data_IF_470591771564
#
_entry.id   IF_470591771564
#
_cell.length_a   1.000
_cell.length_b   1.000
_cell.length_c   1.000
_cell.angle_alpha   90.00
_cell.angle_beta   90.00
_cell.angle_gamma   90.00
#
_symmetry.space_group_name_H-M   'P 1'
#
loop_
_entity.id
_entity.type
_entity.pdbx_description
1 polymer ?
#
# COMPACT_ATOMS: atom_id res chain seq x y z
N UNK A 1 12.37 -9.40 -10.56
CA UNK A 1 12.21 -8.42 -9.39
C UNK A 1 10.74 -8.62 -8.09
N UNK A 2 11.14 -8.31 -7.25
CA UNK A 2 9.81 -8.71 -6.28
C UNK A 2 9.45 -7.35 -5.46
N UNK A 3 8.29 -7.06 -5.21
CA UNK A 3 7.67 -6.14 -4.41
C UNK A 3 6.63 -7.02 -3.04
N UNK A 4 7.28 -6.54 -2.28
CA UNK A 4 6.80 -7.31 -0.84
C UNK A 4 5.64 -6.25 -0.16
N UNK A 5 4.62 -6.67 0.18
CA UNK A 5 3.35 -6.43 0.47
C UNK A 5 2.87 -6.65 1.39
N UNK A 6 1.97 -5.68 2.24
CA UNK A 6 1.37 -6.92 3.93
C UNK A 6 0.52 -7.68 3.60
N UNK A 7 -0.58 -7.42 2.43
CA UNK A 7 -2.08 -8.69 2.52
C UNK A 7 -2.20 -8.00 1.05
N UNK A 8 -3.24 -9.17 0.67
CA UNK A 8 -4.01 -9.30 -0.38
C UNK A 8 -4.52 -8.35 -0.92
N UNK A 9 -4.78 -7.15 0.01
CA UNK A 9 -5.83 -6.08 -1.29
C UNK A 9 -4.61 -5.23 -1.13
N UNK A 10 -3.16 -4.84 -0.76
CA UNK A 10 -2.08 -4.26 -1.08
C UNK A 10 -1.65 -4.90 -2.19
N UNK A 11 -1.66 -5.75 -2.53
CA UNK A 11 -1.07 -6.45 -3.96
C UNK A 11 -1.77 -6.14 -4.55
N UNK A 12 -3.75 -6.39 -4.80
CA UNK A 12 -4.10 -5.74 -5.91
C UNK A 12 -4.13 -4.12 -6.43
N UNK A 13 -3.72 -3.85 -4.79
CA UNK A 13 -3.83 -2.29 -5.36
C UNK A 13 -2.59 -1.71 -5.98
N UNK A 14 -1.42 -2.45 -6.12
CA UNK A 14 -0.38 -2.50 -6.04
C UNK A 14 -0.18 -2.79 -7.62
N UNK A 15 -0.73 -3.56 -8.04
CA UNK A 15 -1.09 -4.13 -9.42
C UNK A 15 -1.35 -3.00 -10.28
N UNK A 16 -2.72 -2.30 -9.55
CA UNK A 16 -3.24 -1.17 -10.45
C UNK A 16 -2.13 0.12 -10.35
N UNK A 17 -1.82 0.12 -9.46
CA UNK A 17 -0.53 1.14 -9.48
C UNK A 17 0.25 1.04 -10.41
N UNK A 18 0.81 0.19 -10.48
CA UNK A 18 2.13 -0.43 -11.19
C UNK A 18 1.18 -0.25 -13.04
N UNK A 19 0.30 -0.73 -13.00
CA UNK A 19 -0.53 -0.82 -14.32
C UNK A 19 -0.59 0.49 -15.22
N UNK A 20 -0.75 0.99 -14.07
CA UNK A 20 -1.59 2.98 -14.10
C UNK A 20 0.21 3.36 -14.92
N UNK A 21 0.76 3.13 -14.00
CA UNK A 21 2.48 3.74 -14.01
C UNK A 21 3.51 2.96 -15.50
N UNK A 22 2.99 2.01 -16.29
CA UNK A 22 4.14 1.16 -16.92
C UNK A 22 2.77 0.38 -18.36
N UNK A 23 2.09 2.10 -18.57
CA UNK A 23 1.67 1.72 -20.02
C UNK A 23 0.27 0.82 -20.31
N UNK A 24 -0.30 -0.02 -18.83
CA UNK A 24 -1.26 -0.84 -18.97
C UNK A 24 -0.76 -2.14 -18.42
N UNK A 25 0.66 -2.09 -18.73
CA UNK A 25 1.12 -3.70 -18.02
C UNK A 25 1.00 -4.24 -16.89
N UNK A 26 0.43 -4.93 -16.27
CA UNK A 26 1.09 -5.94 -14.99
C UNK A 26 2.35 -5.98 -14.39
N UNK A 27 2.70 -6.08 -13.04
CA UNK A 27 4.35 -6.02 -12.48
C UNK A 27 4.57 -7.68 -13.50
N UNK A 28 3.61 -8.42 -13.49
CA UNK A 28 4.04 -10.09 -13.78
C UNK A 28 4.61 -10.18 -15.65
N UNK A 29 3.70 -8.95 -16.44
CA UNK A 29 4.57 -9.16 -17.67
C UNK A 29 6.03 -8.34 -17.79
N UNK A 30 6.24 -7.73 -17.44
CA UNK A 30 7.28 -6.93 -16.36
C UNK A 30 8.37 -7.65 -15.70
N UNK A 31 8.36 -8.56 -15.43
CA UNK A 31 9.18 -9.36 -14.57
C UNK A 31 8.86 -9.18 -13.44
N UNK A 32 8.27 -8.61 -12.51
CA UNK A 32 8.17 -8.18 -10.94
C UNK A 32 7.28 -8.91 -10.72
N UNK A 33 7.38 -9.57 -9.65
CA UNK A 33 6.36 -10.22 -9.00
C UNK A 33 5.88 -9.39 -7.84
N UNK A 34 4.53 -9.45 -7.58
CA UNK A 34 4.07 -8.76 -6.25
C UNK A 34 3.57 -9.84 -5.39
N UNK A 35 4.13 -10.06 -3.78
CA UNK A 35 4.18 -10.92 -2.94
C UNK A 35 2.92 -10.57 -1.55
N UNK A 36 2.39 -10.48 -1.47
CA UNK A 36 2.08 -10.48 -0.07
C UNK A 36 2.60 -11.44 1.07
N UNK A 37 3.13 -10.91 1.79
CA UNK A 37 4.10 -11.93 2.87
C UNK A 37 3.76 -11.45 4.50
N UNK A 38 2.85 -10.89 4.84
CA UNK A 38 2.21 -10.56 5.79
C UNK A 38 3.27 -9.79 7.04
N UNK A 39 3.20 -10.22 8.00
CA UNK A 39 4.03 -9.80 8.77
C UNK A 39 5.69 -10.02 8.95
N UNK A 40 6.10 -11.24 7.62
CA UNK A 40 7.27 -11.40 7.40
C UNK A 40 8.17 -11.02 7.13
N UNK A 41 8.33 -9.20 6.53
CA UNK A 41 9.27 -8.88 5.91
C UNK A 41 10.69 -9.18 5.87
N UNK A 42 10.57 -9.13 7.39
CA UNK A 42 12.65 -9.16 7.29
C UNK A 42 13.24 -10.38 6.90
N UNK A 43 12.33 -11.30 6.88
CA UNK A 43 12.87 -13.09 6.39
C UNK A 43 12.94 -13.32 4.77
N UNK A 44 11.91 -12.15 4.00
CA UNK A 44 12.38 -12.36 2.65
C UNK A 44 13.57 -11.10 2.38
N UNK A 45 13.22 -10.00 3.02
CA UNK A 45 14.23 -9.22 2.91
C UNK A 45 15.89 -9.95 3.29
N UNK A 46 16.14 -10.93 4.24
CA UNK A 46 17.65 -11.49 4.23
C UNK A 46 17.87 -12.22 3.32
N UNK A 47 16.85 -13.07 2.82
CA UNK A 47 16.95 -13.81 1.65
C UNK A 47 17.31 -13.17 0.34
N UNK A 48 16.31 -11.83 -0.10
CA UNK A 48 17.02 -11.01 -1.62
C UNK A 48 18.09 -10.42 -1.14
N UNK A 49 18.71 -10.04 0.04
CA UNK A 49 19.97 -9.94 -0.03
C UNK A 49 20.72 -10.55 -0.53
N UNK A 50 20.80 -12.04 -0.02
CA UNK A 50 21.42 -12.80 0.21
C UNK A 50 21.65 -13.41 -1.87
N UNK A 51 20.22 -13.61 -2.10
CA UNK A 51 20.17 -13.47 -3.32
C UNK A 51 20.70 -12.41 -4.44
N UNK A 52 21.06 -11.43 -3.78
CA UNK A 52 21.38 -10.47 -5.02
C UNK A 52 20.06 -9.35 -5.88
N UNK A 53 18.93 -10.03 -4.86
CA UNK A 53 17.44 -10.23 -5.85
C UNK A 53 16.99 -8.33 -5.39
N UNK A 54 16.77 -7.85 -6.36
CA UNK A 54 16.20 -6.06 -6.28
C UNK A 54 14.81 -6.99 -5.92
N UNK A 55 14.29 -5.74 -4.41
CA UNK A 55 13.16 -6.14 -3.57
C UNK A 55 12.89 -4.69 -3.30
N UNK A 56 11.57 -4.80 -3.47
CA UNK A 56 11.05 -3.05 -3.06
C UNK A 56 10.14 -3.91 -1.86
N UNK A 57 9.71 -3.02 -0.50
CA UNK A 57 8.65 -3.24 0.50
C UNK A 57 7.73 -2.14 0.07
N UNK A 58 6.20 -2.03 -0.04
CA UNK A 58 5.68 -1.02 0.55
C UNK A 58 5.13 -1.53 1.70
N UNK A 59 4.91 -0.86 2.91
CA UNK A 59 4.03 -1.29 4.22
C UNK A 59 3.55 0.19 4.98
N UNK A 60 2.17 -0.66 5.42
CA UNK A 60 1.75 1.31 6.58
C UNK A 60 2.52 1.04 7.36
N UNK A 61 2.59 2.69 7.63
CA UNK A 61 3.22 2.77 9.19
C UNK A 61 2.27 2.69 10.61
N UNK A 62 1.12 2.22 10.49
CA UNK A 62 0.18 1.81 11.28
C UNK A 62 0.20 3.01 12.75
N UNK A 63 0.42 4.03 12.79
CA UNK A 63 0.44 4.98 13.42
C UNK A 63 1.60 5.63 13.97
N UNK A 64 2.72 5.01 13.87
CA UNK A 64 4.25 5.11 14.06
C UNK A 64 5.13 4.76 13.50
N UNK A 65 5.54 6.13 12.83
CA UNK A 65 7.09 5.68 11.70
C UNK A 65 7.76 5.21 12.13
N UNK A 66 8.40 5.71 13.50
CA UNK A 66 9.75 5.50 14.81
C UNK A 66 9.34 3.89 14.52
N UNK A 67 8.28 3.10 15.05
CA UNK A 67 8.61 1.67 15.13
C UNK A 67 8.43 0.89 13.76
N UNK A 68 8.46 1.25 12.73
CA UNK A 68 8.54 1.26 10.92
C UNK A 68 9.93 1.61 10.99
N UNK A 69 10.69 2.27 11.18
CA UNK A 69 12.33 2.60 11.47
C UNK A 69 12.91 1.72 12.06
N UNK A 70 12.93 1.55 13.15
CA UNK A 70 13.20 0.45 14.33
C UNK A 70 13.09 -1.29 13.72
N UNK A 71 12.07 -0.96 13.27
CA UNK A 71 11.70 -2.72 12.60
C UNK A 71 12.47 -2.90 11.24
N UNK A 72 12.67 -1.68 10.27
CA UNK A 72 13.81 -1.86 9.14
C UNK A 72 14.91 -1.30 9.58
N UNK A 73 15.28 -0.96 10.54
CA UNK A 73 16.75 -0.22 10.97
C UNK A 73 17.83 -1.35 10.40
N UNK A 74 17.92 -2.22 9.83
CA UNK A 74 19.40 -2.75 9.14
C UNK A 74 19.17 -2.88 7.22
N UNK A 75 18.04 -1.65 7.17
CA UNK A 75 17.86 -1.65 5.73
C UNK A 75 17.38 -0.69 5.22
N UNK A 76 17.93 0.80 6.14
CA UNK A 76 17.34 2.08 6.02
C UNK A 76 18.39 3.08 6.59
N UNK A 77 18.71 4.35 5.66
CA UNK A 77 19.83 4.96 6.37
C UNK A 77 20.74 4.63 5.86
N UNK A 78 22.26 4.84 6.57
CA UNK A 78 23.41 4.15 6.63
C UNK A 78 23.16 2.72 6.37
N UNK A 79 22.39 2.11 6.52
CA UNK A 79 22.24 0.94 6.36
C UNK A 79 21.63 -0.16 5.40
N UNK A 80 21.31 1.16 4.35
CA UNK A 80 20.76 1.00 2.96
C UNK A 80 21.25 -0.19 2.16
N UNK A 81 20.69 -1.20 1.92
CA UNK A 81 20.96 -1.28 0.82
C UNK A 81 20.76 -1.44 -0.80
N UNK A 82 21.40 -1.16 -1.60
CA UNK A 82 21.47 -0.94 -2.75
C UNK A 82 20.34 -1.89 -3.95
N UNK A 83 19.86 -2.97 -3.26
CA UNK A 83 18.78 -3.60 -3.81
C UNK A 83 17.60 -4.20 -3.12
N UNK A 84 17.85 -3.79 -1.98
CA UNK A 84 16.32 -2.91 -1.30
C UNK A 84 15.82 -1.72 -1.05
N UNK A 85 14.79 -1.43 -1.26
CA UNK A 85 13.96 -0.05 -0.97
C UNK A 85 12.56 -0.48 -0.06
N UNK A 86 12.73 0.16 0.86
CA UNK A 86 11.19 0.54 1.51
C UNK A 86 10.44 1.85 1.34
N UNK A 87 9.55 1.77 1.29
CA UNK A 87 8.48 2.69 0.52
C UNK A 87 7.30 2.30 2.21
N UNK A 88 6.82 3.47 2.39
CA UNK A 88 6.10 3.78 3.50
C UNK A 88 5.64 5.15 4.06
N UNK A 89 4.35 5.81 4.00
CA UNK A 89 3.78 6.96 4.33
C UNK A 89 4.63 7.34 5.27
N UNK A 90 5.16 8.66 5.61
CA UNK A 90 5.86 9.38 6.67
C UNK A 90 4.97 10.07 7.00
N UNK A 91 3.97 10.40 6.86
CA UNK A 91 2.94 10.87 7.23
C UNK A 91 1.81 10.71 8.53
N UNK A 92 2.13 10.63 9.70
CA UNK A 92 0.78 9.99 10.97
C UNK A 92 -0.19 11.42 10.60
N UNK A 93 -1.30 10.78 10.26
CA UNK A 93 -2.72 11.35 10.41
C UNK A 93 -3.39 10.44 11.58
N UNK A 94 -4.17 11.49 12.07
CA UNK A 94 -5.10 11.06 13.47
C UNK A 94 -6.14 11.45 13.10
N UNK A 95 -7.88 11.31 13.65
CA UNK A 95 -8.82 11.51 13.76
C UNK A 95 -9.40 11.38 14.66
N UNK A 96 -10.92 11.35 15.03
CA UNK A 96 -12.28 11.37 16.21
C UNK A 96 -12.73 10.12 16.02
N UNK A 97 -12.66 8.94 14.97
CA UNK A 97 -13.60 7.97 14.59
C UNK A 97 -13.50 6.85 15.61
N UNK A 98 -13.91 6.01 16.36
CA UNK A 98 -13.75 5.27 17.05
C UNK A 98 -14.74 4.03 16.45
N UNK A 99 -14.28 3.00 16.39
CA UNK A 99 -14.86 1.66 15.75
C UNK A 99 -15.10 0.66 17.54
N UNK A 100 -16.00 0.84 17.99
CA UNK A 100 -16.40 0.07 19.46
C UNK A 100 -15.71 0.90 20.22
N UNK A 101 -14.76 0.82 20.83
CA UNK A 101 -13.70 0.86 21.65
C UNK A 101 -12.40 1.29 21.60
N UNK A 102 -12.22 0.85 20.22
CA UNK A 102 -10.68 1.32 19.84
C UNK A 102 -10.86 2.57 18.43
N UNK A 103 -10.14 2.99 18.93
CA UNK A 103 -9.78 4.28 17.99
C UNK A 103 -9.38 3.46 16.30
N UNK A 104 -9.74 4.71 15.60
CA UNK A 104 -9.33 4.44 14.50
C UNK A 104 -8.32 4.75 13.53
N UNK A 105 -7.51 3.29 13.32
CA UNK A 105 -6.51 3.87 12.46
C UNK A 105 -6.40 4.40 11.31
N UNK A 106 -5.85 5.92 10.70
CA UNK A 106 -5.89 6.32 9.93
C UNK A 106 -5.24 6.42 9.27
N UNK A 107 -3.82 5.35 8.96
CA UNK A 107 -2.56 5.16 8.68
C UNK A 107 -2.77 3.69 8.15
N UNK A 108 -3.61 3.38 7.56
CA UNK A 108 -3.50 2.36 6.78
C UNK A 108 -3.79 2.82 5.23
N UNK A 109 -3.62 1.38 4.47
CA UNK A 109 -3.52 2.06 3.00
C UNK A 109 -5.22 2.18 2.56
N UNK A 110 -6.19 1.78 3.23
CA UNK A 110 -7.58 2.23 2.61
C UNK A 110 -7.42 3.75 2.64
N UNK A 111 -7.37 3.87 4.35
CA UNK A 111 -7.49 5.60 4.32
C UNK A 111 -6.65 6.47 3.64
N UNK A 112 -5.28 5.87 3.73
CA UNK A 112 -4.70 6.51 2.47
C UNK A 112 -4.95 6.93 0.83
N UNK A 113 -5.96 5.97 0.50
CA UNK A 113 -6.42 5.99 -0.88
C UNK A 113 -7.43 6.98 0.05
N UNK A 114 -8.15 7.18 0.82
CA UNK A 114 -9.54 8.03 0.76
C UNK A 114 -8.92 9.33 1.04
N UNK A 115 -7.86 9.62 1.54
CA UNK A 115 -7.08 10.97 1.66
C UNK A 115 -6.25 11.46 0.11
N UNK A 116 -6.25 10.32 -0.69
CA UNK A 116 -5.53 11.01 -1.80
C UNK A 116 -6.74 11.27 -2.54
N UNK A 117 -8.05 10.88 -2.76
CA UNK A 117 -9.26 10.80 -3.49
C UNK A 117 -10.07 11.92 -2.81
N UNK A 118 -11.53 12.03 -3.58
CA UNK A 118 -12.35 12.19 -2.82
C UNK A 118 -13.42 10.94 -2.75
N UNK A 119 -14.53 11.49 -1.61
CA UNK A 119 -15.58 10.43 -1.23
C UNK A 119 -16.63 10.20 -1.99
N UNK A 120 -16.57 10.82 -3.47
CA UNK A 120 -17.36 10.99 -4.28
C UNK A 120 -16.83 10.07 -5.47
N UNK A 121 -15.49 10.00 -5.79
CA UNK A 121 -14.63 9.17 -6.63
C UNK A 121 -14.51 7.75 -5.88
N UNK A 122 -14.69 7.83 -4.52
CA UNK A 122 -14.57 6.30 -3.96
C UNK A 122 -15.77 5.62 -3.85
N UNK A 123 -17.00 6.47 -4.01
CA UNK A 123 -17.96 6.04 -4.18
C UNK A 123 -18.30 5.18 -5.05
N UNK A 124 -17.97 5.94 -6.22
CA UNK A 124 -18.35 5.27 -8.13
C UNK A 124 -17.38 4.12 -7.99
N UNK A 125 -16.18 4.16 -7.35
CA UNK A 125 -15.09 2.94 -7.73
C UNK A 125 -15.98 1.81 -6.96
N UNK A 126 -16.17 1.83 -5.50
CA UNK A 126 -17.19 0.85 -5.10
C UNK A 126 -18.68 0.71 -5.12
N UNK A 127 -19.01 1.14 -6.03
CA UNK A 127 -20.77 1.40 -6.44
C UNK A 127 -21.66 2.08 -4.83
N UNK A 128 -21.45 2.95 -4.26
CA UNK A 128 -21.63 3.47 -2.71
C UNK A 128 -22.44 4.63 -2.84
N UNK A 129 -22.53 4.79 -1.72
CA UNK A 129 -23.57 6.31 -1.94
C UNK A 129 -23.44 7.32 -0.31
N UNK A 130 -22.01 6.91 0.48
CA UNK A 130 -21.71 7.50 1.70
C UNK A 130 -21.80 8.79 1.49
N UNK A 131 -22.46 9.60 2.42
CA UNK A 131 -22.49 11.40 2.54
C UNK A 131 -21.29 11.56 3.65
N UNK A 132 -20.47 10.70 4.13
CA UNK A 132 -19.93 10.48 4.98
C UNK A 132 -18.56 10.07 4.84
N UNK A 133 -16.97 10.33 4.82
CA UNK A 133 -16.11 9.56 4.68
C UNK A 133 -15.96 8.49 5.36
N UNK A 134 -16.19 8.75 7.36
CA UNK A 134 -16.15 7.92 8.05
C UNK A 134 -17.30 6.81 7.78
N UNK A 135 -18.09 6.70 7.43
CA UNK A 135 -19.12 5.58 7.44
C UNK A 135 -17.82 4.84 6.09
N UNK A 136 -17.50 5.35 5.53
CA UNK A 136 -16.81 4.72 4.03
C UNK A 136 -15.56 4.54 4.85
N UNK A 137 -14.63 4.64 5.51
CA UNK A 137 -13.92 4.12 6.08
C UNK A 137 -14.52 2.51 6.53
N UNK A 138 -15.26 2.81 7.46
CA UNK A 138 -15.75 1.69 7.89
C UNK A 138 -15.98 0.42 7.31
N UNK A 139 -16.55 0.87 5.96
CA UNK A 139 -17.15 -0.10 4.57
C UNK A 139 -15.87 -0.60 4.37
N UNK A 140 -14.57 0.15 4.24
CA UNK A 140 -13.45 -0.23 3.23
C UNK A 140 -12.74 -1.03 4.44
N UNK A 141 -12.70 -0.97 5.70
CA UNK A 141 -12.37 -1.91 6.59
C UNK A 141 -12.58 -2.86 6.62
N UNK A 142 -14.29 -3.21 6.24
CA UNK A 142 -14.97 -4.35 6.74
C UNK A 142 -15.03 -5.36 4.79
N UNK A 143 -14.68 -4.55 4.04
CA UNK A 143 -14.50 -5.09 2.49
C UNK A 143 -12.72 -4.84 2.21
N UNK A 144 -11.96 -4.76 2.82
CA UNK A 144 -10.95 -4.39 2.03
C UNK A 144 -10.54 -5.17 0.70
N UNK A 145 -10.60 -6.49 1.20
CA UNK A 145 -10.25 -7.22 -0.50
C UNK A 145 -11.30 -6.98 -1.54
N UNK A 146 -12.75 -6.58 -1.47
CA UNK A 146 -13.52 -6.58 -2.47
C UNK A 146 -13.36 -5.12 -2.95
N UNK A 147 -12.87 -4.31 -2.19
CA UNK A 147 -12.11 -2.67 -2.41
C UNK A 147 -11.22 -2.54 -3.09
N UNK A 148 -10.23 -3.48 -3.10
CA UNK A 148 -9.24 -3.57 -3.51
C UNK A 148 -9.15 -4.07 -5.46
N UNK A 149 -9.87 -5.19 -4.90
CA UNK A 149 -10.88 -5.87 -6.56
C UNK A 149 -11.31 -4.69 -7.32
N UNK A 150 -12.29 -3.84 -6.98
CA UNK A 150 -13.00 -3.09 -7.48
C UNK A 150 -11.94 -1.66 -8.15
N UNK A 151 -11.19 -1.27 -7.16
CA UNK A 151 -9.76 -0.24 -7.22
C UNK A 151 -9.26 -1.21 -8.67
N UNK A 152 -8.88 -2.66 -8.87
CA UNK A 152 -7.77 -3.14 -9.76
C UNK A 152 -8.99 -2.63 -11.34
N UNK A 153 -10.24 -2.79 -11.01
CA UNK A 153 -11.09 -3.35 -12.16
C UNK A 153 -11.44 -2.28 -12.60
N UNK A 154 -11.87 -0.97 -11.91
CA UNK A 154 -12.51 0.29 -12.31
C UNK A 154 -11.67 0.78 -13.55
N UNK A 155 -12.41 1.29 -14.67
CA UNK A 155 -12.00 2.45 -15.29
C UNK A 155 -11.89 4.06 -14.49
N UNK A 156 -11.83 4.36 -14.08
CA UNK A 156 -12.12 5.95 -13.10
C UNK A 156 -10.60 5.80 -12.78
N UNK A 157 -10.66 7.19 -13.05
CA UNK A 157 -9.31 7.87 -12.68
C UNK A 157 -9.29 8.26 -11.18
N UNK A 158 -8.18 7.58 -10.85
CA UNK A 158 -8.02 7.73 -9.33
C UNK A 158 -6.50 7.77 -9.13
N UNK A 159 -5.90 8.48 -7.76
CA UNK A 159 -5.14 9.24 -7.55
C UNK A 159 -4.29 7.45 -6.64
N UNK A 160 -3.06 7.61 -6.39
CA UNK A 160 -2.58 6.85 -5.52
C UNK A 160 -1.33 7.34 -4.45
N UNK A 161 -1.58 7.15 -3.17
CA UNK A 161 -0.13 7.71 -2.20
C UNK A 161 0.81 8.15 -2.63
N UNK A 162 1.65 8.51 -2.30
CA UNK A 162 3.24 8.99 -3.27
C UNK A 162 4.11 7.56 -2.90
N UNK A 163 4.12 7.23 -1.73
CA UNK A 163 5.05 6.12 -1.21
C UNK A 163 4.39 5.04 -2.32
N UNK A 164 3.49 4.89 -2.90
CA UNK A 164 2.95 3.86 -3.68
C UNK A 164 3.42 4.10 -4.87
N UNK A 165 2.54 5.19 -5.51
CA UNK A 165 3.19 5.82 -6.78
C UNK A 165 5.18 6.26 -6.82
N UNK A 166 6.20 6.02 -5.69
CA UNK A 166 7.12 5.62 -5.53
C UNK A 166 7.82 4.38 -5.75
N UNK A 167 7.16 3.32 -5.06
CA UNK A 167 7.73 1.74 -4.85
C UNK A 167 7.29 1.21 -6.43
N UNK A 168 6.26 1.84 -6.96
CA UNK A 168 5.97 1.30 -8.54
C UNK A 168 7.17 1.97 -9.52
N UNK A 169 7.74 2.82 -9.66
CA UNK A 169 8.01 4.04 -10.51
C UNK A 169 9.28 2.78 -11.03
N UNK A 170 10.32 2.08 -10.35
CA UNK A 170 11.51 1.53 -11.04
C UNK A 170 11.09 -0.01 -11.74
N UNK A 171 10.23 0.34 -12.49
CA UNK A 171 9.36 -0.73 -13.03
C UNK A 171 10.31 -1.55 -14.16
N UNK A 172 11.65 -0.52 -14.48
CA UNK A 172 12.64 -1.62 -15.54
C UNK A 172 13.68 -1.74 -15.21
#
# INVERSE_FOLDING_TARGET
KAILVEGDSDELVIQKAFMLQHDGHLPIEMGTDVISVGLTFLRFLELAEKLGKHTTVVTDNDGSVEALQNKYAQYLGENKKPSIEIFYDSVVDAGELKIGDSVYNYNTLESKLLKANSLQVLNGVFGTSYTCEDDLRKYMRRHKTDCALAILETKETMNFPDYITDAVKNGK
#
